data_IF_497545957543
#
_entry.id   IF_497545957543
#
_cell.length_a   1.000
_cell.length_b   1.000
_cell.length_c   1.000
_cell.angle_alpha   90.00
_cell.angle_beta   90.00
_cell.angle_gamma   90.00
#
_symmetry.space_group_name_H-M   'P 1'
#
loop_
_entity.id
_entity.type
_entity.pdbx_description
1 polymer ?
#
# COMPACT_ATOMS: atom_id res chain seq x y z
N UNK A 1 -7.43 -21.51 -9.31
CA UNK A 1 -6.33 -21.93 -8.60
C UNK A 1 -5.21 -20.11 -7.80
N UNK A 2 -5.29 -20.49 -6.25
CA UNK A 2 -4.82 -19.66 -5.82
C UNK A 2 -3.50 -19.69 -6.06
N UNK A 3 -2.78 -18.71 -6.44
CA UNK A 3 -1.19 -18.91 -6.78
C UNK A 3 -0.70 -17.97 -5.56
N UNK A 4 0.15 -18.73 -4.82
CA UNK A 4 0.77 -18.43 -3.28
C UNK A 4 2.07 -17.54 -4.04
N UNK A 5 2.24 -16.40 -3.37
CA UNK A 5 3.23 -15.55 -3.42
C UNK A 5 4.65 -16.59 -3.08
N UNK A 6 5.41 -16.60 -4.08
CA UNK A 6 6.89 -16.96 -3.67
C UNK A 6 7.64 -16.20 -2.49
N UNK A 7 7.67 -15.91 -1.84
CA UNK A 7 8.09 -14.90 -0.78
C UNK A 7 9.54 -15.46 -0.37
N UNK A 8 10.33 -16.18 -0.67
CA UNK A 8 11.63 -16.94 -0.33
C UNK A 8 12.39 -16.05 -1.65
N UNK A 9 11.98 -15.57 -2.96
CA UNK A 9 12.79 -14.95 -3.64
C UNK A 9 12.84 -13.23 -3.16
N UNK A 10 12.06 -12.76 -2.31
CA UNK A 10 11.80 -11.57 -1.78
C UNK A 10 13.09 -10.90 -1.26
N UNK A 11 14.13 -10.10 -1.34
CA UNK A 11 15.15 -9.47 -0.82
C UNK A 11 14.50 -8.05 0.27
N UNK A 12 13.95 -8.97 1.22
CA UNK A 12 13.71 -7.87 2.98
C UNK A 12 14.95 -7.09 2.94
N UNK A 13 16.12 -7.12 2.97
CA UNK A 13 16.69 -6.32 3.55
C UNK A 13 17.10 -5.05 2.38
N UNK A 14 16.55 -5.18 0.85
CA UNK A 14 16.54 -4.10 0.19
C UNK A 14 15.41 -3.06 0.32
N UNK A 15 14.21 -3.39 1.12
CA UNK A 15 13.38 -2.27 1.40
C UNK A 15 14.15 -1.27 2.49
N UNK A 16 13.04 0.07 2.04
CA UNK A 16 13.71 0.76 2.66
C UNK A 16 12.51 1.20 3.61
N UNK A 17 12.53 2.69 4.49
CA UNK A 17 11.68 3.36 5.05
C UNK A 17 11.83 4.95 4.96
N UNK A 18 12.57 4.74 3.53
CA UNK A 18 13.11 6.26 3.55
C UNK A 18 11.82 7.04 2.33
N UNK A 19 11.21 6.58 1.99
CA UNK A 19 9.97 6.95 1.05
C UNK A 19 8.81 5.92 1.19
N UNK A 20 7.47 6.72 0.81
CA UNK A 20 5.95 6.23 1.15
C UNK A 20 5.25 7.41 2.18
N UNK A 21 3.98 6.68 2.20
CA UNK A 21 3.64 7.77 3.24
C UNK A 21 3.61 6.79 4.56
N UNK A 22 3.95 7.95 5.16
CA UNK A 22 4.66 7.68 7.22
C UNK A 22 2.92 7.64 7.67
N UNK A 23 2.68 6.81 8.49
CA UNK A 23 2.06 6.87 9.32
C UNK A 23 2.07 6.39 10.88
N UNK A 24 2.30 7.34 11.97
CA UNK A 24 2.40 7.33 13.61
C UNK A 24 3.99 7.46 13.51
N UNK A 25 4.41 7.41 14.86
CA UNK A 25 5.26 8.00 15.21
C UNK A 25 6.68 7.23 14.59
N UNK A 26 7.69 7.93 14.12
CA UNK A 26 8.55 7.80 13.54
C UNK A 26 10.32 7.01 14.80
N UNK A 27 9.38 7.40 16.29
CA UNK A 27 9.81 6.60 17.33
C UNK A 27 9.50 5.25 17.49
N UNK A 28 8.83 4.79 16.51
CA UNK A 28 8.48 3.18 16.54
C UNK A 28 9.42 2.62 16.55
N UNK A 29 9.50 1.40 17.29
CA UNK A 29 10.66 0.46 16.98
C UNK A 29 10.32 -0.38 15.93
N UNK A 30 9.20 -0.23 15.43
CA UNK A 30 9.25 -1.08 13.83
C UNK A 30 8.73 -0.64 12.69
N UNK A 31 9.26 -0.75 11.56
CA UNK A 31 8.49 -0.19 10.82
C UNK A 31 7.17 -1.76 9.67
N UNK A 32 6.36 -1.02 9.47
CA UNK A 32 5.60 -1.95 8.79
C UNK A 32 5.45 -1.68 7.06
N UNK A 33 5.89 -2.04 6.44
CA UNK A 33 6.49 -1.50 5.00
C UNK A 33 5.25 -2.15 4.26
N UNK A 34 4.36 -1.69 3.18
CA UNK A 34 3.30 -1.82 2.28
C UNK A 34 3.41 -1.74 1.38
N UNK A 35 3.83 -2.63 -0.15
CA UNK A 35 3.37 -2.20 -1.24
C UNK A 35 1.90 -2.63 -1.40
N UNK A 36 1.72 -1.67 -2.34
CA UNK A 36 0.11 -2.00 -2.74
C UNK A 36 -0.12 -1.58 -3.66
N UNK A 37 -1.02 -1.69 -4.67
CA UNK A 37 -2.15 -0.80 -5.66
C UNK A 37 -3.46 -1.25 -5.51
N UNK A 38 -4.00 0.24 -5.50
CA UNK A 38 -5.23 0.62 -5.39
C UNK A 38 -6.65 0.33 -5.91
N UNK A 39 -5.89 -0.67 -6.69
CA UNK A 39 -7.05 -0.79 -8.14
C UNK A 39 -6.91 -2.78 -7.68
N UNK A 40 -6.04 -3.17 -6.68
CA UNK A 40 -5.61 -4.96 -6.71
C UNK A 40 -6.96 -5.08 -5.22
N UNK A 41 -7.65 -5.80 -5.98
CA UNK A 41 -9.37 -6.18 -5.06
C UNK A 41 -8.04 -7.12 -3.65
N UNK A 42 -6.67 -7.52 -4.00
CA UNK A 42 -6.22 -8.22 -2.74
C UNK A 42 -5.50 -6.81 -1.70
N UNK A 43 -4.85 -5.85 -2.31
CA UNK A 43 -4.60 -4.88 -1.53
C UNK A 43 -5.63 -4.09 -0.77
N UNK A 44 -6.98 -3.77 -1.35
CA UNK A 44 -8.72 -4.09 -0.52
C UNK A 44 -8.62 -4.87 0.70
N UNK A 45 -8.38 -6.25 -0.04
CA UNK A 45 -8.84 -6.65 0.92
C UNK A 45 -7.99 -6.54 2.90
N UNK A 46 -6.54 -6.51 2.32
CA UNK A 46 -5.61 -6.36 3.53
C UNK A 46 -5.82 -5.17 3.66
N UNK A 47 -5.55 -4.44 3.10
CA UNK A 47 -6.32 -2.75 4.23
C UNK A 47 -7.80 -2.69 5.09
N UNK A 48 -8.37 -3.62 4.90
CA UNK A 48 -9.77 -3.60 5.03
C UNK A 48 -10.17 -4.66 6.78
N UNK A 49 -9.21 -5.73 6.23
CA UNK A 49 -8.79 -6.77 7.62
C UNK A 49 -8.11 -6.26 8.53
N UNK A 50 -7.03 -5.45 8.28
CA UNK A 50 -5.70 -5.00 8.83
C UNK A 50 -5.79 -4.24 9.55
N UNK A 51 -7.26 -2.64 9.17
CA UNK A 51 -7.45 -1.63 9.49
C UNK A 51 -7.22 -1.51 11.18
N UNK A 52 -8.14 -2.16 11.51
CA UNK A 52 -8.25 -1.88 12.97
C UNK A 52 -7.14 -2.52 14.11
N UNK A 53 -6.36 -3.07 13.90
CA UNK A 53 -5.27 -3.97 13.98
C UNK A 53 -4.04 -3.23 14.10
N UNK A 54 -3.96 -2.51 12.68
CA UNK A 54 -2.50 -1.64 12.39
C UNK A 54 -3.01 -0.62 13.09
N UNK A 55 -4.58 0.14 12.91
CA UNK A 55 -4.72 1.98 13.56
C UNK A 55 -4.35 1.62 15.13
N UNK A 56 -4.69 0.35 16.04
CA UNK A 56 -4.24 -0.17 16.83
C UNK A 56 -3.01 -0.07 17.09
N UNK A 57 -2.05 -0.46 16.66
CA UNK A 57 -0.74 -0.86 17.11
C UNK A 57 0.01 0.68 16.49
N UNK A 58 -0.36 1.24 15.26
CA UNK A 58 0.34 3.22 15.65
C UNK A 58 -0.31 3.76 16.90
N UNK A 59 -1.69 4.12 16.87
CA UNK A 59 -1.64 4.37 18.48
C UNK A 59 -1.15 3.72 19.54
N UNK A 60 -0.55 2.63 19.96
CA UNK A 60 -0.05 2.22 21.09
C UNK A 60 1.38 2.68 20.77
N UNK A 61 1.92 3.04 19.53
CA UNK A 61 3.22 3.51 19.13
C UNK A 61 4.39 2.33 18.77
N UNK A 62 3.63 1.18 18.49
CA UNK A 62 4.27 -0.04 18.26
C UNK A 62 4.93 0.29 17.23
N UNK A 63 4.51 0.28 15.75
CA UNK A 63 4.71 0.28 14.26
C UNK A 63 4.57 2.01 14.43
N UNK A 64 5.40 2.10 13.05
CA UNK A 64 4.75 3.21 12.22
C UNK A 64 4.56 2.18 10.52
N UNK A 65 3.38 2.64 9.82
CA UNK A 65 3.10 2.16 8.83
C UNK A 65 4.28 3.34 7.67
N UNK A 66 4.67 2.16 6.74
CA UNK A 66 5.06 2.94 5.63
C UNK A 66 4.60 2.46 4.08
N UNK A 67 3.41 2.75 3.81
CA UNK A 67 2.60 2.88 2.33
C UNK A 67 3.52 3.54 1.56
N UNK A 68 3.90 1.93 0.42
CA UNK A 68 4.44 2.40 -0.92
C UNK A 68 3.04 1.96 -2.17
N UNK A 69 2.78 2.98 -3.07
CA UNK A 69 1.81 3.05 -3.82
C UNK A 69 2.20 2.45 -4.85
N UNK A 70 2.53 0.99 -5.50
CA UNK A 70 2.98 0.97 -6.55
C UNK A 70 2.82 0.31 -7.71
N UNK A 71 2.73 0.95 -8.38
CA UNK A 71 3.01 1.16 -10.48
C UNK A 71 2.83 -0.09 -10.31
N UNK A 72 2.09 -0.99 -11.65
CA UNK A 72 2.27 -1.80 -12.20
C UNK A 72 1.81 -1.61 -13.62
N UNK A 73 2.57 -2.77 -14.18
CA UNK A 73 2.45 -2.84 -16.07
C UNK A 73 1.27 -3.30 -16.38
N UNK A 74 0.83 -4.15 -15.79
CA UNK A 74 -0.37 -4.79 -15.95
C UNK A 74 -1.95 -4.31 -16.16
N UNK A 75 -2.62 -3.90 -17.36
CA UNK A 75 -3.28 -3.50 -17.88
C UNK A 75 -4.40 -3.06 -16.38
N UNK A 76 -4.67 -4.63 -15.67
CA UNK A 76 -6.07 -3.79 -14.72
C UNK A 76 -5.20 -2.80 -13.72
N UNK A 77 -4.03 -3.16 -12.86
CA UNK A 77 -3.60 -2.64 -12.18
C UNK A 77 -3.22 -1.17 -12.42
N UNK A 78 -3.32 -0.47 -13.88
CA UNK A 78 -2.65 0.48 -14.24
C UNK A 78 -4.02 1.53 -14.40
N UNK A 79 -5.05 1.11 -13.68
CA UNK A 79 -6.22 1.82 -13.14
C UNK A 79 -5.82 2.71 -11.63
N UNK A 80 -5.02 1.40 -10.86
CA UNK A 80 -4.59 2.01 -9.59
C UNK A 80 -3.76 3.35 -9.96
N UNK A 81 -2.62 2.56 -11.05
CA UNK A 81 -1.51 3.83 -10.78
C UNK A 81 -1.90 5.11 -11.53
N UNK A 82 -3.21 5.52 -11.75
CA UNK A 82 -3.47 6.46 -11.91
C UNK A 82 -4.58 7.27 -10.54
N UNK A 83 -4.98 6.59 -9.84
CA UNK A 83 -5.65 6.90 -8.73
C UNK A 83 -4.00 7.04 -7.48
N UNK A 84 -3.30 6.52 -7.55
CA UNK A 84 -2.15 6.97 -7.07
C UNK A 84 -1.62 8.19 -7.00
N UNK A 85 -1.40 8.83 -8.00
CA UNK A 85 -1.34 10.42 -8.85
C UNK A 85 -2.11 11.36 -8.15
N UNK A 86 -3.23 10.93 -7.23
CA UNK A 86 -4.06 11.86 -6.50
C UNK A 86 -4.16 11.42 -5.50
N UNK A 87 -3.08 11.03 -4.43
CA UNK A 87 -2.93 10.49 -3.12
C UNK A 87 -2.28 11.56 -2.65
N UNK A 88 -2.39 12.32 -1.53
CA UNK A 88 -2.07 13.50 -0.75
C UNK A 88 -0.58 13.22 -0.47
N UNK A 89 0.30 13.91 -0.38
CA UNK A 89 1.51 13.70 0.78
C UNK A 89 1.47 13.84 1.84
N UNK A 90 0.68 14.38 2.49
CA UNK A 90 -0.27 14.47 4.27
C UNK A 90 -0.69 13.06 4.48
N UNK A 91 -0.34 12.56 5.28
CA UNK A 91 0.47 11.36 5.77
C UNK A 91 -1.27 11.12 6.61
N UNK A 92 -1.98 12.09 6.76
CA UNK A 92 -3.63 11.74 7.27
C UNK A 92 -4.53 11.94 6.71
N UNK A 93 -4.23 12.87 5.66
CA UNK A 93 -5.05 13.20 4.02
C UNK A 93 -4.98 11.64 3.17
N UNK A 94 -3.78 10.86 3.25
CA UNK A 94 -3.46 10.26 2.34
C UNK A 94 -4.10 8.94 2.83
N UNK A 95 -4.16 8.43 4.51
CA UNK A 95 -4.64 7.22 4.79
C UNK A 95 -6.28 7.79 4.19
N UNK A 96 -7.05 8.57 4.79
CA UNK A 96 -8.43 8.51 4.65
C UNK A 96 -8.79 8.73 3.18
N UNK A 97 -7.74 9.26 2.10
CA UNK A 97 -7.50 8.79 0.74
C UNK A 97 -8.07 7.73 0.09
N UNK A 98 -6.86 7.20 0.39
CA UNK A 98 -7.01 5.41 0.16
C UNK A 98 -7.84 4.47 0.57
N UNK A 99 -8.52 4.92 1.77
CA UNK A 99 -9.73 3.90 2.28
C UNK A 99 -10.92 4.50 1.36
N UNK A 100 -10.94 5.91 1.42
CA UNK A 100 -12.18 5.77 -0.05
C UNK A 100 -12.08 5.63 -1.05
N UNK A 101 -10.55 5.29 -1.51
CA UNK A 101 -10.28 4.80 -2.61
C UNK A 101 -10.66 3.51 -3.04
N UNK A 102 -10.12 2.52 -1.99
CA UNK A 102 -10.70 1.19 -2.07
C UNK A 102 -12.40 0.84 -1.86
N UNK A 103 -12.55 1.89 -0.86
CA UNK A 103 -14.67 1.88 -0.63
C UNK A 103 -14.84 1.90 -1.71
N UNK A 104 -14.62 2.50 -2.68
CA UNK A 104 -15.12 2.94 -4.06
C UNK A 104 -14.71 2.10 -5.47
N UNK A 105 -13.76 1.23 -4.84
CA UNK A 105 -13.02 0.39 -5.89
C UNK A 105 -13.90 -0.37 -6.96
N UNK A 106 -15.06 -0.68 -6.55
CA UNK A 106 -15.59 -1.34 -7.47
C UNK A 106 -16.22 -0.58 -8.54
N UNK A 107 -16.46 0.34 -8.38
CA UNK A 107 -17.28 1.39 -9.03
C UNK A 107 -16.10 1.89 -10.30
N UNK A 108 -15.06 2.48 -10.06
CA UNK A 108 -14.11 2.77 -10.69
C UNK A 108 -12.94 1.75 -11.20
N UNK A 109 -13.08 0.63 -10.94
CA UNK A 109 -11.69 -0.50 -11.48
C UNK A 109 -11.97 -1.18 -12.37
N UNK A 110 -12.66 -0.90 -13.24
CA UNK A 110 -13.24 -0.86 -14.96
C UNK A 110 -13.00 0.47 -16.00
N UNK A 111 -12.90 1.51 -15.10
CA UNK A 111 -12.83 2.65 -15.83
C UNK A 111 -11.96 2.72 -16.66
N UNK A 112 -11.75 3.51 -18.11
CA UNK A 112 -10.49 4.10 -18.91
C UNK A 112 -10.20 4.68 -17.87
N UNK A 113 -8.83 4.72 -18.48
CA UNK A 113 -7.78 5.56 -17.45
C UNK A 113 -8.16 7.19 -17.52
N UNK A 114 -8.57 7.99 -18.47
CA UNK A 114 -8.93 9.10 -18.10
C UNK A 114 -10.14 9.25 -17.21
N UNK A 115 -11.20 8.06 -17.49
CA UNK A 115 -12.03 7.95 -16.34
C UNK A 115 -11.95 7.75 -14.64
N UNK A 116 -11.00 7.25 -14.85
CA UNK A 116 -10.07 7.15 -13.13
C UNK A 116 -9.88 8.49 -12.99
N UNK A 117 -9.02 9.45 -13.73
CA UNK A 117 -8.59 10.41 -13.25
C UNK A 117 -9.83 11.55 -13.06
N UNK A 118 -10.83 11.53 -14.00
CA UNK A 118 -11.77 12.15 -13.88
C UNK A 118 -12.69 11.74 -12.45
N UNK A 119 -13.12 10.48 -12.19
CA UNK A 119 -13.04 10.25 -11.14
C UNK A 119 -12.92 10.71 -9.82
N UNK A 120 -11.38 10.72 -9.67
CA UNK A 120 -10.45 11.09 -8.51
C UNK A 120 -10.81 12.57 -8.59
N UNK A 121 -10.85 12.87 -9.48
CA UNK A 121 -11.15 14.96 -9.27
C UNK A 121 -12.19 15.12 -9.38
N UNK A 122 -13.40 14.56 -9.83
CA UNK A 122 -14.59 15.57 -9.38
C UNK A 122 -15.82 14.35 -8.19
N UNK A 123 -15.64 13.23 -8.38
CA UNK A 123 -16.35 12.48 -7.61
C UNK A 123 -15.45 12.77 -5.76
N UNK A 124 -14.51 12.04 -6.15
CA UNK A 124 -13.34 12.05 -4.55
C UNK A 124 -13.14 13.15 -4.40
N UNK A 125 -13.25 14.21 -5.15
CA UNK A 125 -12.54 15.63 -5.02
C UNK A 125 -11.21 15.41 -4.62
N UNK A 126 -10.11 14.87 -4.74
CA UNK A 126 -8.92 14.87 -4.71
C UNK A 126 -8.34 15.61 -5.84
N UNK A 127 -7.00 16.15 -5.28
CA UNK A 127 -6.42 16.59 -6.29
C UNK A 127 -4.66 16.07 -6.73
N UNK A 128 -4.17 16.44 -7.82
CA UNK A 128 -3.51 15.55 -8.54
C UNK A 128 -2.12 16.21 -8.12
N UNK A 129 -1.18 15.20 -7.86
CA UNK A 129 0.36 15.14 -6.84
C UNK A 129 1.21 15.18 -7.79
N UNK A 130 2.50 16.19 -7.83
CA UNK A 130 3.73 15.82 -8.40
C UNK A 130 4.51 14.44 -8.22
N UNK A 131 4.17 13.65 -8.11
CA UNK A 131 5.14 12.35 -7.02
C UNK A 131 5.15 11.34 -8.26
N UNK A 132 5.44 11.52 -9.59
CA UNK A 132 6.40 11.10 -10.35
C UNK A 132 7.68 10.13 -10.12
N UNK A 133 8.40 10.94 -9.18
CA UNK A 133 10.00 10.67 -9.00
C UNK A 133 9.87 10.07 -8.07
N UNK A 134 8.69 10.06 -6.96
CA UNK A 134 8.19 9.17 -5.65
C UNK A 134 8.32 7.77 -6.22
N UNK A 135 7.21 7.53 -7.11
CA UNK A 135 6.33 6.83 -7.80
C UNK A 135 7.77 5.71 -8.16
N UNK A 136 8.48 6.11 -9.41
CA UNK A 136 9.68 5.63 -9.42
C UNK A 136 10.63 5.15 -8.86
N UNK A 137 10.85 5.84 -7.78
CA UNK A 137 11.67 5.20 -6.47
C UNK A 137 10.75 3.94 -5.84
N UNK A 138 9.69 4.27 -5.91
CA UNK A 138 9.10 3.01 -5.37
C UNK A 138 8.87 1.42 -6.39
N UNK A 139 9.32 2.06 -7.31
CA UNK A 139 9.02 0.68 -8.68
C UNK A 139 10.48 0.52 -8.40
N UNK A 140 11.78 1.13 -8.87
CA UNK A 140 13.24 1.04 -8.67
C UNK A 140 13.28 0.40 -7.14
N UNK A 141 12.97 0.55 -6.26
CA UNK A 141 13.37 -0.22 -4.73
C UNK A 141 12.44 -1.64 -4.88
N UNK A 142 10.94 -1.65 -5.22
CA UNK A 142 10.67 -3.24 -5.62
C UNK A 142 11.37 -4.16 -6.44
N UNK A 143 11.55 -3.21 -7.39
CA UNK A 143 12.63 -4.31 -8.44
C UNK A 143 13.85 -5.03 -8.09
N UNK A 144 14.60 -4.07 -7.51
CA UNK A 144 15.92 -4.42 -6.65
C UNK A 144 15.63 -5.35 -5.20
N UNK A 145 14.45 -5.19 -4.63
CA UNK A 145 14.20 -6.23 -3.67
C UNK A 145 13.32 -7.38 -3.97
N UNK A 146 13.11 -7.78 -5.25
CA UNK A 146 12.26 -8.99 -6.80
C UNK A 146 10.70 -9.10 -5.56
N UNK A 147 10.50 -7.59 -5.75
CA UNK A 147 8.98 -7.57 -5.28
C UNK A 147 7.96 -7.58 -6.62
N UNK A 148 7.50 -8.43 -6.50
CA UNK A 148 6.65 -8.63 -7.76
C UNK A 148 5.02 -8.61 -7.39
N UNK A 149 4.94 -8.97 -6.47
CA UNK A 149 2.94 -8.96 -6.44
C UNK A 149 2.48 -8.31 -5.03
N UNK A 150 1.47 -7.55 -5.04
CA UNK A 150 0.72 -6.75 -4.18
C UNK A 150 -0.67 -7.30 -3.59
N UNK A 151 -0.77 -7.50 -2.49
CA UNK A 151 0.20 -6.67 -1.65
C UNK A 151 1.42 -7.39 -1.26
N UNK A 152 2.25 -6.57 -1.04
CA UNK A 152 3.32 -7.48 -0.28
C UNK A 152 3.87 -6.60 0.80
N UNK A 153 3.82 -7.50 2.16
CA UNK A 153 4.09 -6.27 3.70
C UNK A 153 5.38 -7.40 4.35
N UNK A 154 6.29 -6.06 4.68
CA UNK A 154 7.57 -6.38 4.98
C UNK A 154 7.80 -5.57 6.77
N UNK A 155 7.59 -6.81 7.66
CA UNK A 155 7.57 -6.34 9.16
C UNK A 155 8.71 -6.89 9.83
N UNK A 156 10.22 -6.21 10.13
CA UNK A 156 11.32 -7.09 9.84
C UNK A 156 11.57 -8.17 9.42
N UNK A 157 11.97 -9.77 9.59
CA UNK A 157 12.03 -9.93 8.72
C UNK A 157 11.02 -11.13 8.31
N UNK A 158 10.00 -10.91 8.53
CA UNK A 158 8.37 -11.14 7.67
C UNK A 158 7.93 -10.70 6.99
N UNK A 159 8.24 -11.34 5.90
CA UNK A 159 7.51 -10.73 4.53
C UNK A 159 6.18 -11.67 4.01
N UNK A 160 4.88 -10.93 3.98
CA UNK A 160 3.71 -11.88 3.70
C UNK A 160 2.57 -11.09 3.13
N UNK A 161 1.50 -11.54 2.69
CA UNK A 161 0.73 -11.02 1.93
C UNK A 161 -0.82 -10.86 2.71
N UNK A 162 -1.99 -10.40 2.10
CA UNK A 162 -3.80 -10.81 2.47
C UNK A 162 -3.63 -11.88 3.35
N UNK A 163 -2.65 -13.00 2.84
CA UNK A 163 -3.37 -14.09 3.37
C UNK A 163 -3.23 -14.39 5.07
N UNK A 164 -2.85 -13.42 5.79
CA UNK A 164 -1.87 -13.06 6.62
C UNK A 164 -3.22 -13.23 7.78
N UNK A 165 -3.55 -14.16 9.48
CA UNK A 165 -4.12 -14.03 10.07
C UNK A 165 -3.97 -12.88 11.06
N UNK A 166 -5.15 -12.71 11.56
CA UNK A 166 -5.13 -11.51 12.47
C UNK A 166 -4.06 -11.89 13.80
N UNK A 167 -4.04 -13.09 14.46
CA UNK A 167 -3.12 -13.26 15.31
C UNK A 167 -2.01 -13.33 15.27
N UNK A 168 -1.22 -14.30 13.89
CA UNK A 168 -0.30 -14.07 13.30
C UNK A 168 0.18 -12.94 13.03
N UNK A 169 -0.49 -11.53 12.72
CA UNK A 169 -0.14 -10.10 12.26
C UNK A 169 0.08 -10.22 13.85
N UNK A 170 -0.72 -9.31 14.55
CA UNK A 170 -0.52 -8.96 16.40
C UNK A 170 1.17 -10.41 16.91
N UNK A 171 1.32 -11.31 16.53
CA UNK A 171 2.24 -11.84 17.28
C UNK A 171 3.68 -10.62 16.38
N UNK A 172 3.39 -11.04 15.33
CA UNK A 172 4.83 -10.09 14.56
C UNK A 172 5.02 -8.70 14.93
N UNK A 173 3.69 -8.07 14.91
CA UNK A 173 3.86 -6.33 16.02
C UNK A 173 4.45 -6.65 17.83
N UNK A 174 4.13 -7.50 18.03
CA UNK A 174 4.04 -8.12 19.48
C UNK A 174 6.01 -7.96 19.74
N UNK A 175 6.84 -8.71 18.69
CA UNK A 175 7.87 -9.34 18.80
C UNK A 175 9.04 -8.24 19.17
#
# INVERSE_FOLDING_TARGET
MCFRMDISVIKGKLVNDFNGIKIGSEKAPKRLIEFINLRCPYCKLWFEESYDTLNQAVTEGKIQRVIKLLDKDKISLQRGNVMHEYIDTDPEKALTQIQQAFETQTIWQDFELEAVAEYAEKTLRFNQQANQILQSEIRNEAEQANIKFVPTIVLGEHIFDESIDEATLKSYIAE
#
